data_IF_589967764694
#
_entry.id   IF_589967764694
#
_cell.length_a   1.000
_cell.length_b   1.000
_cell.length_c   1.000
_cell.angle_alpha   90.00
_cell.angle_beta   90.00
_cell.angle_gamma   90.00
#
_symmetry.space_group_name_H-M   'P 1'
#
loop_
_entity.id
_entity.type
_entity.pdbx_description
1 polymer ?
#
# COMPACT_ATOMS: atom_id res chain seq x y z
N UNK A 1 6.84 -9.53 5.78
CA UNK A 1 7.21 -7.69 4.99
C UNK A 1 8.15 -7.28 5.81
N UNK A 2 7.62 -7.19 6.92
CA UNK A 2 8.48 -5.77 8.19
C UNK A 2 10.21 -6.40 7.94
N UNK A 3 10.55 -6.78 7.78
CA UNK A 3 11.94 -7.74 7.69
C UNK A 3 12.75 -7.56 6.64
N UNK A 4 11.63 -7.37 5.33
CA UNK A 4 12.29 -6.70 3.87
C UNK A 4 12.67 -5.58 3.93
N UNK A 5 11.01 -4.91 3.96
CA UNK A 5 11.20 -3.48 4.28
C UNK A 5 12.39 -2.71 4.93
N UNK A 6 12.61 -3.40 5.74
CA UNK A 6 14.09 -2.76 7.16
C UNK A 6 15.46 -3.03 6.19
N UNK A 7 15.54 -4.43 5.54
CA UNK A 7 16.47 -5.02 4.79
C UNK A 7 16.87 -3.51 3.92
N UNK A 8 15.52 -3.72 2.33
CA UNK A 8 15.76 -2.51 1.73
C UNK A 8 16.06 -0.98 1.98
N UNK A 9 15.14 -0.83 3.36
CA UNK A 9 15.53 0.94 3.91
C UNK A 9 16.89 0.59 4.00
N UNK A 10 17.94 -0.04 4.73
CA UNK A 10 18.91 -0.22 5.05
C UNK A 10 20.05 0.26 4.26
N UNK A 11 19.77 -0.41 2.92
CA UNK A 11 20.28 -0.54 1.80
C UNK A 11 20.19 0.92 0.57
N UNK A 12 19.00 1.60 0.79
CA UNK A 12 18.70 2.79 0.30
C UNK A 12 19.87 3.70 1.31
N UNK A 13 19.26 3.58 2.55
CA UNK A 13 19.95 4.38 3.81
C UNK A 13 21.44 4.76 3.85
N UNK A 14 21.95 3.37 3.15
CA UNK A 14 23.96 3.42 2.86
C UNK A 14 23.99 3.99 1.08
N UNK A 15 23.47 4.11 0.59
CA UNK A 15 23.35 5.01 -0.48
C UNK A 15 23.14 6.61 -0.68
N UNK A 16 21.82 7.05 0.24
CA UNK A 16 21.50 8.49 0.52
C UNK A 16 21.33 8.54 2.04
N UNK A 17 22.00 9.65 2.78
CA UNK A 17 22.48 9.94 3.57
C UNK A 17 21.49 10.79 4.23
N UNK A 18 19.80 11.41 3.49
CA UNK A 18 19.04 11.76 3.59
C UNK A 18 17.90 10.71 4.06
N UNK A 19 18.04 9.85 4.05
CA UNK A 19 17.19 8.73 4.67
C UNK A 19 16.43 8.78 6.45
N UNK A 20 15.96 9.09 6.71
CA UNK A 20 15.88 8.64 8.37
C UNK A 20 14.17 8.26 8.45
N UNK A 21 14.47 7.33 9.26
CA UNK A 21 13.37 6.35 10.05
C UNK A 21 12.71 7.05 11.54
N UNK A 22 11.80 7.22 11.91
CA UNK A 22 11.36 7.76 13.15
C UNK A 22 9.93 6.66 13.55
N UNK A 23 9.98 6.50 14.53
CA UNK A 23 9.07 5.05 15.03
C UNK A 23 8.33 6.11 15.96
N UNK A 24 6.85 5.62 16.40
CA UNK A 24 6.03 5.71 17.31
C UNK A 24 6.05 4.81 18.70
N UNK A 25 7.05 4.64 18.97
CA UNK A 25 7.64 3.83 20.08
C UNK A 25 6.95 2.31 19.81
N UNK A 26 7.03 1.77 18.33
CA UNK A 26 6.89 0.18 17.97
C UNK A 26 7.95 -0.06 16.87
N UNK A 27 7.84 -1.41 16.72
CA UNK A 27 8.62 -2.21 15.71
C UNK A 27 9.66 -2.92 16.43
N UNK A 28 9.21 -3.43 17.92
CA UNK A 28 10.30 -3.96 18.56
C UNK A 28 10.21 -5.32 17.40
N UNK A 29 12.11 -6.00 17.54
CA UNK A 29 12.58 -7.14 16.98
C UNK A 29 12.49 -6.54 15.38
N UNK A 30 12.53 -5.79 14.67
CA UNK A 30 12.26 -5.00 13.24
C UNK A 30 12.92 -4.01 12.60
N UNK A 31 13.36 -2.84 13.93
CA UNK A 31 13.94 -1.42 13.34
C UNK A 31 15.12 -1.57 14.11
N UNK A 32 15.92 -2.25 15.08
CA UNK A 32 17.14 -2.59 15.44
C UNK A 32 18.46 -2.50 14.79
N UNK A 33 17.98 -3.43 13.24
CA UNK A 33 19.03 -3.26 12.30
C UNK A 33 19.43 -1.57 12.31
N UNK A 34 18.39 -0.61 11.84
CA UNK A 34 18.65 0.68 11.26
C UNK A 34 18.81 1.61 12.29
N UNK A 35 18.28 0.87 13.41
CA UNK A 35 19.14 1.60 14.79
C UNK A 35 20.52 1.61 14.90
N UNK A 36 20.88 0.50 15.23
CA UNK A 36 22.16 0.06 15.15
C UNK A 36 23.51 0.78 14.04
N UNK A 37 22.90 0.79 12.73
CA UNK A 37 23.52 1.46 11.72
C UNK A 37 23.86 2.53 11.52
N UNK A 38 22.58 2.97 11.63
CA UNK A 38 21.82 4.59 11.38
C UNK A 38 21.79 5.21 12.68
N UNK A 39 22.49 5.43 14.19
CA UNK A 39 22.11 5.96 14.97
C UNK A 39 21.48 7.38 15.18
N UNK A 40 22.31 8.13 14.46
CA UNK A 40 21.98 9.50 14.11
C UNK A 40 20.63 10.17 13.05
N UNK A 41 19.87 9.03 12.53
CA UNK A 41 19.10 8.43 11.52
C UNK A 41 17.71 8.23 11.86
N UNK A 42 17.88 7.66 13.30
CA UNK A 42 17.14 6.69 13.50
C UNK A 42 16.00 7.21 14.72
N UNK A 43 14.84 8.20 14.82
CA UNK A 43 14.52 8.71 16.08
C UNK A 43 13.31 8.08 16.41
N UNK A 44 12.98 7.99 17.75
CA UNK A 44 11.69 7.16 18.68
C UNK A 44 10.96 8.48 19.12
N UNK A 45 9.78 8.28 18.70
CA UNK A 45 9.28 9.72 19.04
C UNK A 45 8.23 9.29 19.98
N UNK A 46 8.12 8.68 20.76
CA UNK A 46 7.07 7.67 21.51
C UNK A 46 5.80 7.25 21.15
N UNK A 47 4.80 7.42 22.23
CA UNK A 47 3.58 7.19 21.65
C UNK A 47 3.07 8.11 21.40
N UNK A 48 3.32 9.54 20.41
CA UNK A 48 2.88 10.82 19.89
C UNK A 48 3.02 10.84 18.32
N UNK A 49 2.26 9.88 17.76
CA UNK A 49 2.07 9.94 16.32
C UNK A 49 1.68 11.13 15.74
N UNK A 50 0.88 12.34 16.34
CA UNK A 50 0.97 13.84 16.01
C UNK A 50 1.93 14.43 15.90
N UNK A 51 2.85 14.27 16.93
CA UNK A 51 4.28 14.74 17.07
C UNK A 51 5.15 14.43 16.22
N UNK A 52 5.00 12.76 15.95
CA UNK A 52 5.97 11.99 15.20
C UNK A 52 5.67 12.61 13.75
N UNK A 53 4.39 12.72 12.81
CA UNK A 53 4.36 13.40 11.86
C UNK A 53 4.81 15.10 11.33
N UNK A 54 4.42 15.69 12.57
CA UNK A 54 5.10 17.00 12.87
C UNK A 54 6.55 17.06 12.28
N UNK A 55 7.26 15.97 13.33
CA UNK A 55 8.65 15.84 13.35
C UNK A 55 9.22 15.59 12.05
N UNK A 56 8.10 14.61 11.37
CA UNK A 56 8.99 14.17 10.13
C UNK A 56 8.26 15.27 8.54
N UNK A 57 7.33 16.27 8.69
CA UNK A 57 7.31 17.00 8.07
C UNK A 57 8.35 18.15 7.80
N UNK A 58 8.90 18.79 9.41
CA UNK A 58 9.80 19.50 9.08
C UNK A 58 11.27 18.79 8.88
N UNK A 59 11.54 17.85 9.14
CA UNK A 59 12.59 16.84 8.58
C UNK A 59 12.55 16.79 6.90
N UNK A 60 11.36 16.80 6.54
CA UNK A 60 11.19 16.48 4.94
C UNK A 60 11.27 17.97 4.21
N UNK A 61 11.00 19.27 4.81
CA UNK A 61 11.17 20.35 4.42
C UNK A 61 12.39 20.52 4.34
N UNK A 62 13.46 20.23 4.94
CA UNK A 62 14.99 20.22 5.21
C UNK A 62 15.55 19.13 3.89
N UNK A 63 14.67 18.81 2.93
CA UNK A 63 14.99 17.39 1.92
C UNK A 63 15.34 16.59 2.52
N UNK A 64 15.09 15.88 3.55
CA UNK A 64 15.09 14.29 3.87
C UNK A 64 14.28 13.86 3.25
N UNK A 65 14.49 12.00 3.13
CA UNK A 65 13.18 11.30 2.71
C UNK A 65 12.87 10.77 3.96
N UNK A 66 11.39 10.53 4.89
CA UNK A 66 11.61 10.84 6.06
C UNK A 66 10.31 9.22 6.22
N UNK A 67 10.67 7.96 6.81
CA UNK A 67 9.84 7.09 6.93
C UNK A 67 9.57 7.27 8.15
N UNK A 68 8.11 7.05 8.67
CA UNK A 68 7.13 7.03 9.71
C UNK A 68 6.75 5.94 10.22
N UNK A 69 7.20 5.22 11.43
CA UNK A 69 6.53 3.70 10.92
C UNK A 69 5.68 3.58 12.46
N UNK A 70 4.75 2.68 12.03
CA UNK A 70 3.74 2.62 13.56
C UNK A 70 2.58 1.49 12.83
N UNK A 71 1.64 0.87 13.64
CA UNK A 71 0.37 -0.03 13.47
C UNK A 71 -0.02 0.73 12.86
N UNK A 72 -1.04 0.16 11.82
CA UNK A 72 -2.07 0.54 11.18
C UNK A 72 -2.97 1.73 11.09
N UNK A 73 -3.39 2.20 12.21
CA UNK A 73 -4.47 3.01 12.83
C UNK A 73 -3.82 4.18 13.25
N UNK A 74 -2.56 3.63 13.91
CA UNK A 74 -1.84 5.08 14.84
C UNK A 74 -1.11 5.94 13.78
N UNK A 75 -0.54 5.48 13.03
CA UNK A 75 -0.07 6.97 12.16
C UNK A 75 -0.91 7.25 10.91
N UNK A 76 -2.18 6.64 11.08
CA UNK A 76 -3.22 7.50 10.18
C UNK A 76 -3.94 8.36 10.54
N UNK A 77 -4.83 7.54 11.71
CA UNK A 77 -6.72 8.47 12.04
C UNK A 77 -6.22 9.41 12.82
N UNK A 78 -4.96 9.11 14.03
CA UNK A 78 -4.41 9.69 14.56
C UNK A 78 -3.66 11.30 14.28
N UNK A 79 -3.55 10.99 13.01
CA UNK A 79 -2.57 11.59 12.24
C UNK A 79 -3.29 12.59 11.16
N UNK A 80 -4.41 12.70 10.93
CA UNK A 80 -5.56 12.46 9.81
C UNK A 80 -5.17 14.01 9.74
N UNK A 81 -5.04 15.28 10.42
CA UNK A 81 -5.10 16.70 9.86
C UNK A 81 -3.50 16.95 9.49
N UNK A 82 -2.48 16.77 10.44
CA UNK A 82 -0.93 16.76 10.07
C UNK A 82 -0.65 16.11 8.59
N UNK A 83 -1.25 15.19 8.08
CA UNK A 83 -0.73 14.79 6.99
C UNK A 83 -1.55 15.15 5.87
N UNK A 84 -2.82 15.41 5.94
CA UNK A 84 -3.44 16.51 5.50
C UNK A 84 -2.84 18.10 4.94
N UNK A 85 -2.49 18.56 6.02
CA UNK A 85 -2.06 19.54 6.10
C UNK A 85 -0.43 19.68 5.86
N UNK A 86 -0.21 19.07 6.18
CA UNK A 86 1.65 19.26 6.31
C UNK A 86 2.21 18.14 5.51
N UNK A 87 2.00 17.33 5.21
CA UNK A 87 2.38 16.40 4.40
C UNK A 87 2.14 16.14 3.09
N UNK A 88 0.22 15.91 2.61
CA UNK A 88 0.28 16.21 1.38
C UNK A 88 -0.23 17.47 0.67
N UNK A 89 -0.67 18.53 1.23
CA UNK A 89 -0.71 19.86 1.02
C UNK A 89 0.47 20.09 0.44
N UNK A 90 1.95 20.00 1.01
CA UNK A 90 3.22 20.33 0.70
C UNK A 90 3.65 19.22 -0.23
N UNK A 91 3.58 17.89 -0.31
CA UNK A 91 3.87 16.93 -1.33
C UNK A 91 5.27 16.79 -1.01
N UNK A 92 4.77 16.49 0.72
CA UNK A 92 6.44 16.14 0.97
C UNK A 92 6.44 14.64 0.90
N UNK A 93 8.46 14.99 1.32
CA UNK A 93 9.08 13.09 0.71
C UNK A 93 8.66 12.64 2.15
N UNK A 94 7.54 12.07 2.90
CA UNK A 94 7.40 11.18 3.72
C UNK A 94 6.39 9.97 3.33
N UNK A 95 7.41 8.38 3.50
CA UNK A 95 6.49 7.44 3.70
C UNK A 95 6.18 7.00 4.97
N UNK A 96 4.62 6.81 4.95
CA UNK A 96 4.08 6.40 6.27
C UNK A 96 3.74 4.87 6.05
N UNK A 97 4.31 3.85 6.83
CA UNK A 97 4.68 2.75 6.89
C UNK A 97 3.90 2.26 7.95
N UNK A 98 3.01 1.94 7.50
CA UNK A 98 1.82 1.14 8.15
C UNK A 98 1.66 0.23 8.33
N UNK A 99 2.09 -1.26 9.79
CA UNK A 99 1.72 -2.44 9.50
C UNK A 99 0.42 -2.66 10.40
N UNK A 100 0.08 -4.17 9.95
CA UNK A 100 -1.13 -4.89 10.29
C UNK A 100 -2.19 -4.59 9.86
N UNK A 101 -2.00 -4.72 8.05
CA UNK A 101 -3.36 -4.68 7.21
C UNK A 101 -4.20 -5.56 7.92
N UNK A 102 -5.44 -5.08 7.44
CA UNK A 102 -6.41 -5.38 7.41
C UNK A 102 -6.85 -6.27 9.08
N UNK A 103 -7.15 -7.72 9.31
CA UNK A 103 -7.26 -8.07 10.88
C UNK A 103 -6.14 -8.72 10.79
N UNK A 104 -4.93 -8.24 10.79
CA UNK A 104 -3.66 -8.53 11.19
C UNK A 104 -3.56 -8.99 12.49
N UNK A 105 -3.31 -7.81 13.28
CA UNK A 105 -3.83 -8.04 14.50
C UNK A 105 -4.58 -8.82 15.37
N UNK A 106 -5.54 -9.31 14.89
CA UNK A 106 -6.17 -10.61 15.10
C UNK A 106 -6.92 -10.02 16.85
N UNK A 107 -6.85 -10.81 17.53
CA UNK A 107 -7.21 -10.70 18.92
C UNK A 107 -7.31 -9.15 19.74
N UNK A 108 -6.19 -8.36 19.23
CA UNK A 108 -6.34 -6.86 19.63
C UNK A 108 -7.53 -5.92 19.52
N UNK A 109 -8.20 -6.45 18.09
CA UNK A 109 -9.49 -5.83 18.37
C UNK A 109 -9.25 -4.92 17.39
N UNK A 110 -10.60 -3.71 17.16
CA UNK A 110 -11.12 -2.98 16.42
C UNK A 110 -9.54 -2.16 16.67
N UNK A 111 -9.13 -1.56 17.56
CA UNK A 111 -7.92 -0.41 17.74
C UNK A 111 -7.02 -0.58 17.01
N UNK A 112 -6.40 -1.95 16.50
CA UNK A 112 -5.68 -2.50 15.71
C UNK A 112 -5.69 -2.93 14.55
N UNK A 113 -7.37 -2.72 13.90
CA UNK A 113 -7.20 -3.14 12.59
C UNK A 113 -7.23 -2.35 11.42
N UNK A 114 -6.13 -2.64 10.93
CA UNK A 114 -6.43 -2.00 9.40
C UNK A 114 -7.35 -1.90 8.37
N UNK A 115 -8.62 -1.74 8.55
CA UNK A 115 -9.53 -2.13 7.73
C UNK A 115 -10.42 -0.97 6.77
N UNK A 116 -9.89 0.41 7.43
CA UNK A 116 -10.50 1.91 7.09
C UNK A 116 -9.48 2.76 6.72
N UNK A 117 -8.27 2.64 6.40
CA UNK A 117 -6.86 3.34 6.03
C UNK A 117 -6.86 3.55 5.03
N UNK A 118 -7.44 2.90 4.19
CA UNK A 118 -7.70 3.10 2.49
C UNK A 118 -8.21 4.40 2.14
N UNK A 119 -9.66 4.27 3.02
CA UNK A 119 -10.77 5.38 2.78
C UNK A 119 -10.15 6.97 2.90
N UNK A 120 -9.28 6.60 3.98
CA UNK A 120 -8.79 8.07 4.74
C UNK A 120 -7.45 8.36 3.67
N UNK A 121 -6.43 7.54 3.75
CA UNK A 121 -5.10 7.65 2.61
C UNK A 121 -5.38 8.09 1.55
N UNK A 122 -6.71 7.18 0.57
CA UNK A 122 -7.14 7.36 -0.31
C UNK A 122 -7.32 9.04 -0.83
N UNK A 123 -7.94 9.59 0.01
CA UNK A 123 -8.71 10.99 0.13
C UNK A 123 -7.45 12.21 0.11
N UNK A 124 -6.90 11.46 0.22
CA UNK A 124 -5.47 12.97 0.08
C UNK A 124 -4.80 12.97 -1.29
N UNK A 125 -5.10 13.97 -2.13
CA UNK A 125 -4.92 13.95 -3.54
C UNK A 125 -3.46 13.79 -4.13
N UNK A 126 -2.42 13.98 -3.48
CA UNK A 126 -0.63 13.46 -3.57
C UNK A 126 -0.50 12.33 -2.80
N UNK A 127 -1.17 12.26 -2.24
CA UNK A 127 -0.49 10.73 -1.35
C UNK A 127 -0.88 8.84 -2.60
N UNK A 128 -0.26 8.72 -2.41
CA UNK A 128 0.41 7.38 -3.24
C UNK A 128 0.45 6.28 -2.68
N UNK A 129 -0.58 5.01 -2.40
CA UNK A 129 -0.84 4.15 -1.70
C UNK A 129 0.14 2.75 -2.12
N UNK A 130 0.69 2.72 -1.27
CA UNK A 130 1.37 1.30 -1.95
C UNK A 130 1.14 0.31 -0.94
N UNK A 131 0.23 -0.82 -1.74
CA UNK A 131 0.05 -1.98 -0.91
C UNK A 131 0.78 -3.24 -1.65
N UNK A 132 1.88 -3.32 -1.53
CA UNK A 132 2.38 -4.94 -2.15
C UNK A 132 1.55 -6.01 -1.59
N UNK A 133 1.42 -6.98 -2.66
CA UNK A 133 0.49 -8.32 -2.37
C UNK A 133 2.17 -9.76 -1.63
N UNK A 134 3.03 -9.08 -1.90
CA UNK A 134 4.50 -9.87 -1.56
C UNK A 134 5.82 -9.12 -1.43
N UNK A 135 6.70 -10.24 -0.93
CA UNK A 135 7.68 -9.78 -0.78
C UNK A 135 8.49 -8.86 -2.39
N UNK A 136 7.95 -9.93 -3.14
CA UNK A 136 8.82 -8.86 -4.36
C UNK A 136 8.20 -8.13 -5.23
N UNK A 137 7.07 -7.70 -4.84
CA UNK A 137 5.87 -6.51 -4.92
C UNK A 137 6.92 -5.66 -4.44
N UNK A 138 6.87 -5.96 -2.75
CA UNK A 138 7.49 -5.14 -1.26
C UNK A 138 8.54 -4.20 -2.00
N UNK A 139 9.45 -5.40 -2.74
CA UNK A 139 10.99 -4.91 -3.29
C UNK A 139 10.90 -3.90 -4.07
N UNK A 140 10.23 -4.13 -5.39
CA UNK A 140 9.79 -2.94 -6.23
C UNK A 140 9.25 -1.94 -5.70
N UNK A 141 7.83 -2.00 -4.65
CA UNK A 141 7.52 -0.62 -4.42
C UNK A 141 8.78 0.18 -3.49
N UNK A 142 9.45 -0.23 -3.19
CA UNK A 142 10.36 0.49 -1.93
C UNK A 142 11.83 0.97 -3.08
N UNK A 143 11.78 0.59 -3.95
CA UNK A 143 12.72 0.86 -5.12
C UNK A 143 11.93 2.21 -5.92
N UNK A 144 10.59 2.18 -6.18
CA UNK A 144 9.60 3.10 -6.54
C UNK A 144 9.75 4.62 -5.78
N UNK A 145 9.14 3.87 -4.17
CA UNK A 145 9.35 4.94 -3.71
C UNK A 145 10.31 5.37 -3.16
N UNK A 146 11.51 5.12 -2.60
CA UNK A 146 12.86 5.31 -2.57
C UNK A 146 13.41 6.66 -3.80
N UNK A 147 12.66 6.36 -5.07
CA UNK A 147 13.17 7.18 -6.32
C UNK A 147 12.92 8.19 -6.41
N UNK A 148 11.46 7.94 -5.89
CA UNK A 148 10.42 9.64 -6.26
C UNK A 148 9.90 9.96 -4.57
N UNK A 149 10.22 11.61 -5.22
CA UNK A 149 9.91 12.61 -4.14
C UNK A 149 8.66 12.70 -4.29
N UNK A 150 7.68 12.30 -3.11
CA UNK A 150 6.08 12.43 -2.96
C UNK A 150 5.52 12.05 -1.52
N UNK A 151 4.53 12.02 -1.09
CA UNK A 151 3.93 11.42 0.16
C UNK A 151 3.33 9.93 -0.32
N UNK A 152 3.71 8.74 0.47
CA UNK A 152 3.54 7.93 0.29
C UNK A 152 3.02 7.29 1.49
N UNK A 153 1.98 6.44 1.39
CA UNK A 153 1.39 5.08 2.47
C UNK A 153 1.77 3.59 1.87
N UNK A 154 2.99 3.35 2.68
CA UNK A 154 2.93 2.21 2.94
C UNK A 154 2.59 1.10 3.79
N UNK A 155 1.43 0.29 3.05
CA UNK A 155 0.53 -0.61 4.05
C UNK A 155 1.75 -2.29 3.75
N UNK A 156 1.61 -2.53 5.24
CA UNK A 156 2.54 -3.68 5.23
C UNK A 156 1.66 -4.62 6.01
N UNK A 157 1.54 -5.82 5.28
CA UNK A 157 1.36 -6.92 6.50
C UNK A 157 2.39 -7.52 7.69
N UNK A 158 1.78 -7.56 8.56
CA UNK A 158 2.35 -8.19 10.03
C UNK A 158 3.48 -9.37 9.69
N UNK A 159 2.48 -10.53 8.73
CA UNK A 159 3.30 -11.89 8.96
C UNK A 159 3.46 -12.39 7.61
N UNK A 160 2.76 -11.92 6.52
CA UNK A 160 2.88 -12.60 4.81
C UNK A 160 4.41 -12.48 4.92
N UNK A 161 4.63 -14.07 4.79
CA UNK A 161 6.41 -14.52 3.99
C UNK A 161 5.75 -15.34 2.52
N UNK A 162 4.92 -14.82 2.16
CA UNK A 162 4.56 -16.05 0.53
C UNK A 162 4.73 -14.79 -0.49
N UNK A 163 6.07 -15.60 -1.21
CA UNK A 163 6.34 -15.14 -2.32
C UNK A 163 5.44 -15.63 -3.28
N UNK A 164 4.94 -15.23 -4.00
CA UNK A 164 4.11 -15.46 -5.34
C UNK A 164 4.96 -15.58 -6.53
N UNK A 165 5.42 -14.67 -6.80
CA UNK A 165 6.32 -14.05 -7.92
C UNK A 165 7.47 -14.68 -7.68
N UNK A 166 7.87 -15.15 -9.01
CA UNK A 166 9.78 -15.38 -9.14
C UNK A 166 10.74 -14.48 -8.90
N UNK A 167 10.41 -13.48 -9.45
CA UNK A 167 11.16 -11.92 -9.66
C UNK A 167 10.36 -10.99 -9.56
N UNK A 168 11.46 -9.95 -9.21
CA UNK A 168 10.67 -8.24 -8.81
C UNK A 168 10.04 -8.00 -9.59
N UNK A 169 8.83 -8.06 -10.16
CA UNK A 169 8.29 -7.11 -10.85
C UNK A 169 8.22 -5.40 -10.80
N UNK A 170 8.38 -5.05 -12.48
CA UNK A 170 8.68 -3.47 -12.75
C UNK A 170 7.44 -3.33 -12.17
N UNK A 171 7.50 -2.42 -11.15
CA UNK A 171 6.28 -1.47 -10.90
C UNK A 171 6.26 0.04 -10.43
N UNK A 172 5.27 0.89 -11.30
CA UNK A 172 4.89 2.31 -10.81
C UNK A 172 3.62 2.14 -10.82
N UNK A 173 3.03 3.65 -10.66
CA UNK A 173 1.31 4.12 -10.07
C UNK A 173 0.62 3.32 -10.96
N UNK A 174 -0.25 2.32 -10.93
CA UNK A 174 -1.20 1.71 -11.37
C UNK A 174 -0.86 0.63 -12.44
N UNK A 175 0.62 0.44 -12.23
CA UNK A 175 0.94 -0.76 -12.50
C UNK A 175 0.01 -2.42 -12.79
N UNK A 176 -0.41 -3.38 -13.45
CA UNK A 176 -1.01 -4.13 -13.11
C UNK A 176 -0.09 -5.20 -13.41
N UNK A 177 0.50 -5.93 -12.26
CA UNK A 177 1.08 -7.01 -12.01
C UNK A 177 0.83 -8.66 -12.18
N UNK A 178 0.91 -8.98 -12.84
CA UNK A 178 0.03 -10.76 -13.36
C UNK A 178 0.48 -11.81 -12.56
N UNK A 179 -0.55 -12.20 -12.19
CA UNK A 179 -0.07 -13.18 -10.98
C UNK A 179 -0.63 -14.71 -11.91
N UNK A 180 -1.72 -14.75 -12.83
CA UNK A 180 -1.91 -15.93 -13.36
C UNK A 180 -2.99 -15.07 -14.80
N UNK A 181 -2.76 -16.27 -15.83
CA UNK A 181 -3.86 -15.79 -16.77
C UNK A 181 -4.62 -16.99 -17.58
N UNK A 182 -5.66 -16.90 -18.00
CA UNK A 182 -6.61 -17.54 -18.13
C UNK A 182 -6.34 -18.30 -19.73
N UNK A 183 -6.26 -19.39 -20.26
CA UNK A 183 -6.09 -19.56 -21.68
C UNK A 183 -7.27 -19.17 -22.44
N UNK A 184 -8.45 -19.19 -21.90
CA UNK A 184 -9.29 -18.24 -22.34
C UNK A 184 -9.72 -16.97 -22.85
N UNK A 185 -10.17 -16.49 -23.73
CA UNK A 185 -10.40 -15.35 -24.22
C UNK A 185 -10.45 -14.19 -23.18
N UNK A 186 -9.83 -13.07 -23.02
CA UNK A 186 -9.73 -12.00 -21.59
C UNK A 186 -10.81 -11.44 -21.10
N UNK A 187 -11.81 -12.25 -20.44
CA UNK A 187 -13.28 -11.73 -19.99
C UNK A 187 -13.88 -11.11 -19.20
N UNK A 188 -13.10 -11.92 -17.98
CA UNK A 188 -12.94 -11.87 -16.48
C UNK A 188 -11.67 -11.78 -15.77
N UNK A 189 -11.82 -10.99 -14.91
CA UNK A 189 -10.16 -10.28 -14.05
C UNK A 189 -10.57 -10.21 -12.39
N UNK A 190 -9.84 -10.54 -11.87
CA UNK A 190 -9.43 -10.71 -10.68
C UNK A 190 -8.34 -9.32 -10.58
N UNK A 191 -9.11 -8.26 -9.42
CA UNK A 191 -7.82 -7.44 -9.21
C UNK A 191 -7.69 -7.44 -8.01
N UNK A 192 -6.62 -7.48 -7.46
CA UNK A 192 -6.44 -7.64 -6.02
C UNK A 192 -4.74 -5.83 -5.05
N UNK A 193 -5.25 -6.04 -4.65
CA UNK A 193 -3.90 -5.21 -3.45
C UNK A 193 -3.90 -5.61 -2.18
N UNK A 194 -2.68 -5.52 -2.03
CA UNK A 194 -2.51 -6.09 -0.47
C UNK A 194 -2.08 -7.49 -0.49
N UNK A 195 -2.05 -7.79 0.94
CA UNK A 195 -1.87 -9.07 1.28
C UNK A 195 -2.73 -10.03 0.94
N UNK A 196 -3.21 -10.22 -0.36
CA UNK A 196 -4.63 -10.77 -0.36
C UNK A 196 -3.95 -12.33 -1.18
N UNK A 197 -3.16 -12.21 -1.49
CA UNK A 197 -2.23 -13.56 -2.56
C UNK A 197 -3.56 -15.17 -1.96
N UNK A 198 -3.41 -15.26 -0.82
CA UNK A 198 -4.13 -16.46 -0.46
C UNK A 198 -5.70 -16.50 -0.49
N UNK A 199 -6.28 -15.64 -0.16
CA UNK A 199 -7.60 -15.23 -0.87
C UNK A 199 -7.54 -15.15 -2.59
N UNK A 200 -6.70 -14.64 -3.10
CA UNK A 200 -6.88 -15.28 -4.40
C UNK A 200 -6.73 -16.32 -5.50
N UNK A 201 -6.02 -17.16 -4.65
CA UNK A 201 -5.87 -18.45 -4.71
C UNK A 201 -6.96 -19.32 -4.47
N UNK A 202 -7.68 -19.40 -2.95
CA UNK A 202 -8.67 -19.68 -2.62
C UNK A 202 -9.92 -19.91 -3.62
N UNK A 203 -9.90 -18.34 -4.18
CA UNK A 203 -10.73 -18.03 -5.25
C UNK A 203 -11.27 -18.61 -6.90
N UNK A 204 -9.33 -19.00 -7.03
CA UNK A 204 -9.15 -19.45 -8.32
C UNK A 204 -9.55 -20.84 -8.63
N UNK A 205 -9.53 -21.46 -7.15
CA UNK A 205 -9.81 -22.90 -7.18
C UNK A 205 -11.20 -23.18 -7.32
N UNK A 206 -11.92 -22.38 -6.94
CA UNK A 206 -13.65 -22.46 -7.07
C UNK A 206 -13.76 -22.89 -8.90
N UNK A 207 -14.45 -23.22 -9.40
CA UNK A 207 -14.81 -23.48 -10.86
C UNK A 207 -15.46 -22.40 -11.27
N UNK A 208 -16.46 -21.69 -10.93
CA UNK A 208 -16.46 -20.51 -11.82
C UNK A 208 -15.66 -19.47 -11.73
N UNK A 209 -14.15 -19.11 -10.91
CA UNK A 209 -13.66 -18.33 -11.13
C UNK A 209 -12.34 -18.77 -12.36
N UNK A 210 -12.43 -20.11 -12.72
CA UNK A 210 -11.23 -20.79 -13.15
C UNK A 210 -10.10 -19.85 -14.34
N UNK A 211 -11.77 -19.30 -14.70
CA UNK A 211 -11.43 -18.89 -16.78
C UNK A 211 -11.39 -17.40 -15.74
N UNK A 212 -11.07 -16.54 -15.10
CA UNK A 212 -10.34 -15.66 -14.41
C UNK A 212 -9.00 -15.24 -14.54
N UNK A 213 -8.45 -13.80 -15.22
CA UNK A 213 -7.48 -13.50 -14.84
C UNK A 213 -6.98 -12.95 -13.99
N UNK A 214 -5.40 -13.07 -13.24
CA UNK A 214 -5.35 -12.03 -12.17
C UNK A 214 -3.89 -11.41 -12.07
N UNK A 215 -4.28 -10.11 -11.37
CA UNK A 215 -3.88 -9.16 -11.20
C UNK A 215 -3.67 -8.52 -9.71
N UNK A 216 -3.00 -7.89 -9.75
CA UNK A 216 -2.39 -7.21 -8.65
C UNK A 216 -2.07 -5.86 -8.81
N UNK A 217 -2.64 -4.93 -8.38
CA UNK A 217 -2.76 -3.31 -8.42
C UNK A 217 -1.48 -2.87 -7.09
N UNK A 218 -0.54 -2.55 -7.25
CA UNK A 218 0.16 -3.10 -5.39
C UNK A 218 0.54 -1.24 -4.99
N UNK A 219 0.64 -0.43 -6.66
CA UNK A 219 0.50 1.10 -6.70
C UNK A 219 -0.76 1.91 -7.23
N UNK A 220 -1.69 2.73 -5.98
CA UNK A 220 -3.25 3.65 -6.59
C UNK A 220 -2.88 4.54 -5.62
N UNK A 221 -3.88 5.42 -6.31
CA UNK A 221 -4.13 6.18 -5.49
C UNK A 221 -5.31 7.64 -6.80
N UNK A 222 -5.65 8.58 -5.86
CA UNK A 222 -6.26 9.46 -6.84
C UNK A 222 -5.85 10.17 -8.12
N UNK A 223 -4.21 10.32 -8.40
CA UNK A 223 -4.13 10.93 -9.41
C UNK A 223 -4.40 10.01 -10.75
N UNK A 224 -4.01 8.34 -10.56
CA UNK A 224 -3.88 7.48 -11.89
C UNK A 224 -4.90 7.31 -11.92
N UNK A 225 -6.00 7.27 -11.50
CA UNK A 225 -7.47 6.67 -11.84
C UNK A 225 -8.16 6.92 -13.61
N UNK A 226 -7.66 7.91 -14.24
CA UNK A 226 -7.37 8.18 -15.48
C UNK A 226 -6.73 7.40 -16.11
N UNK A 227 -5.56 7.12 -16.04
CA UNK A 227 -5.07 5.84 -16.71
C UNK A 227 -5.49 4.63 -16.70
N UNK A 228 -6.11 3.95 -15.38
CA UNK A 228 -6.54 2.63 -15.53
C UNK A 228 -7.87 2.53 -16.19
N UNK A 229 -8.17 3.27 -16.56
CA UNK A 229 -9.62 3.00 -17.12
C UNK A 229 -9.80 2.39 -17.89
N UNK A 230 -8.65 2.92 -19.64
CA UNK A 230 -8.52 1.68 -20.41
C UNK A 230 -7.95 0.53 -20.29
N UNK A 231 -7.32 0.58 -18.86
CA UNK A 231 -6.49 -0.89 -19.24
C UNK A 231 -7.87 -1.78 -18.02
N UNK A 232 -8.38 -1.90 -17.61
CA UNK A 232 -9.63 -2.64 -16.51
C UNK A 232 -10.95 -2.47 -17.30
N UNK A 233 -11.29 -1.81 -18.37
CA UNK A 233 -13.00 -1.65 -19.19
C UNK A 233 -12.87 -2.85 -19.94
N UNK A 234 -11.61 -3.09 -20.47
CA UNK A 234 -11.36 -4.65 -22.02
C UNK A 234 -12.13 -5.69 -21.02
N UNK A 235 -12.22 -6.14 -19.65
CA UNK A 235 -12.54 -7.00 -18.90
C UNK A 235 -14.32 -6.76 -19.23
N UNK A 236 -15.30 -7.83 -18.70
CA UNK A 236 -16.55 -7.75 -18.48
C UNK A 236 -17.17 -7.97 -17.15
N UNK A 237 -16.38 -8.69 -16.38
CA UNK A 237 -16.80 -9.28 -15.65
C UNK A 237 -15.06 -9.10 -14.40
N UNK A 238 -15.31 -8.19 -13.44
CA UNK A 238 -14.28 -7.49 -12.71
C UNK A 238 -14.29 -7.92 -11.17
N UNK A 239 -13.46 -8.60 -10.31
CA UNK A 239 -13.70 -9.28 -9.01
C UNK A 239 -12.72 -8.32 -8.44
N UNK A 240 -13.25 -7.10 -7.32
CA UNK A 240 -12.34 -7.17 -6.54
C UNK A 240 -11.59 -7.59 -4.99
N UNK A 241 -10.48 -7.82 -4.83
CA UNK A 241 -10.00 -8.68 -3.83
C UNK A 241 -9.38 -7.92 -2.95
N UNK A 242 -9.56 -7.35 -1.19
CA UNK A 242 -8.70 -6.74 -0.44
C UNK A 242 -9.08 -6.83 0.89
N UNK A 243 -8.16 -6.85 1.82
CA UNK A 243 -8.57 -6.86 2.88
C UNK A 243 -8.72 -5.29 3.67
N UNK A 244 -9.78 -4.84 3.63
CA UNK A 244 -10.39 -3.74 3.89
C UNK A 244 -11.74 -3.60 3.75
N UNK A 245 -12.56 -2.77 4.59
CA UNK A 245 -14.13 -2.78 4.15
C UNK A 245 -14.61 -2.11 3.30
N UNK A 246 -15.40 -2.48 2.14
CA UNK A 246 -15.94 -2.37 1.20
C UNK A 246 -15.84 -0.57 0.40
N UNK A 247 -16.55 -0.04 1.87
CA UNK A 247 -17.05 1.24 1.48
C UNK A 247 -15.84 2.14 1.44
N UNK A 248 -14.83 2.84 0.70
CA UNK A 248 -14.28 3.57 0.82
C UNK A 248 -12.57 2.83 0.35
N UNK A 249 -12.61 1.32 -0.38
CA UNK A 249 -11.27 0.84 -0.30
C UNK A 249 -11.02 1.19 -1.85
N UNK A 250 -10.67 -0.02 -2.20
CA UNK A 250 -10.01 -0.28 -3.48
C UNK A 250 -11.13 -0.63 -4.45
N UNK A 251 -11.82 -2.08 -3.89
CA UNK A 251 -12.55 -1.64 -4.33
C UNK A 251 -14.06 -0.75 -4.73
N UNK A 252 -13.68 0.04 -4.32
CA UNK A 252 -14.92 1.66 -4.39
C UNK A 252 -13.89 2.34 -5.30
N UNK A 253 -12.47 2.35 -5.07
CA UNK A 253 -11.18 3.03 -5.94
C UNK A 253 -11.76 2.51 -7.69
N UNK A 254 -11.78 1.24 -8.02
CA UNK A 254 -12.18 0.51 -8.63
C UNK A 254 -13.90 0.70 -9.41
N UNK A 255 -15.02 1.00 -8.49
CA UNK A 255 -15.79 1.29 -8.81
C UNK A 255 -15.89 2.52 -9.67
N UNK A 256 -15.65 4.01 -9.26
CA UNK A 256 -15.23 4.94 -9.26
C UNK A 256 -14.46 4.95 -10.72
N UNK A 257 -13.53 4.31 -10.98
CA UNK A 257 -13.02 4.48 -12.35
C UNK A 257 -14.08 3.58 -13.33
N UNK A 258 -14.45 2.61 -13.45
CA UNK A 258 -15.73 2.08 -13.75
C UNK A 258 -16.61 2.95 -14.31
N UNK A 259 -17.13 3.56 -13.72
CA UNK A 259 -18.46 4.43 -13.28
C UNK A 259 -18.38 5.77 -13.85
N UNK A 260 -16.84 6.18 -14.15
CA UNK A 260 -16.61 7.57 -14.67
C UNK A 260 -17.54 7.82 -16.56
N UNK A 261 -18.40 8.62 -16.86
CA UNK A 261 -19.68 8.81 -17.20
C UNK A 261 -19.34 9.02 -18.49
N UNK A 262 -18.05 8.27 -18.98
CA UNK A 262 -17.60 7.85 -20.53
C UNK A 262 -18.04 6.74 -20.95
N UNK A 263 -19.01 5.74 -20.33
CA UNK A 263 -19.00 4.32 -21.10
C UNK A 263 -20.46 3.72 -20.98
N UNK A 264 -21.21 3.38 -22.24
CA UNK A 264 -22.48 3.04 -22.57
C UNK A 264 -22.84 1.32 -21.80
N UNK A 265 -21.85 0.49 -21.90
CA UNK A 265 -21.58 -0.27 -20.97
C UNK A 265 -20.57 -0.54 -19.77
N UNK A 266 -21.03 -1.03 -19.00
CA UNK A 266 -20.00 -1.05 -17.42
C UNK A 266 -20.22 -2.50 -17.20
N UNK A 267 -18.78 -2.52 -17.17
CA UNK A 267 -18.31 -4.03 -16.24
C UNK A 267 -19.00 -4.31 -14.95
N UNK A 268 -19.56 -5.58 -14.48
CA UNK A 268 -20.05 -6.13 -13.51
C UNK A 268 -18.64 -6.00 -12.17
N UNK A 269 -18.94 -4.72 -10.99
CA UNK A 269 -18.04 -5.14 -10.03
C UNK A 269 -18.60 -5.77 -9.18
N UNK A 270 -17.57 -6.79 -8.55
CA UNK A 270 -18.12 -7.70 -7.06
C UNK A 270 -16.89 -7.55 -6.24
N UNK A 271 -17.34 -6.90 -5.25
CA UNK A 271 -16.42 -6.44 -3.90
C UNK A 271 -16.12 -7.77 -3.30
N UNK A 272 -15.56 -8.29 -2.66
CA UNK A 272 -15.14 -9.64 -1.77
C UNK A 272 -14.38 -8.65 -0.53
N UNK A 273 -15.02 -8.98 1.00
CA UNK A 273 -13.96 -8.76 1.85
C UNK A 273 -13.71 -10.31 2.63
N UNK A 274 -12.82 -10.75 2.59
CA UNK A 274 -12.39 -11.75 3.35
C UNK A 274 -11.06 -11.67 4.05
#
# INVERSE_FOLDING_TARGET
MRNIFIKELIKAAEKNKKIVLIVGDLGYGVVEPFKKRFPNRFYNAGVAEQSMMGIASGLALRGFHVFVYSIANFPTFRCAEQIRNDIDYHKLNVTIVSVGSGLGYGNLGYSHHGIQDYSLMRSFPNMLIASPSDNMELKSCMRYIINNSQPFYLRLDKSLEINKLKNNPDIYPGKLVKHSESQKLKKNIILSTGSTIKNCIKLLKLKKFRDYDWYSIPMWGMKIKKNQFKKIIIYKNIITVENHLQDGGFGSWVGEIINSKTYKSKPILINKFL
#
